data_IF_333245838568
#
_entry.id   IF_333245838568
#
_cell.length_a   1.000
_cell.length_b   1.000
_cell.length_c   1.000
_cell.angle_alpha   90.00
_cell.angle_beta   90.00
_cell.angle_gamma   90.00
#
_symmetry.space_group_name_H-M   'P 1'
#
loop_
_entity.id
_entity.type
_entity.pdbx_description
1 polymer ?
#
# COMPACT_ATOMS: atom_id res chain seq x y z
N UNK A 1 15.47 -5.11 5.40
CA UNK A 1 14.27 -5.40 4.83
C UNK A 1 13.10 -4.41 5.74
N UNK A 2 12.39 -4.54 6.75
CA UNK A 2 10.90 -3.53 6.71
C UNK A 2 10.92 -2.25 6.85
N UNK A 3 12.40 -1.77 7.00
CA UNK A 3 12.88 0.05 7.27
C UNK A 3 13.29 0.05 5.61
N UNK A 4 13.67 -0.53 4.03
CA UNK A 4 14.06 -0.27 3.33
C UNK A 4 12.62 -0.84 2.44
N UNK A 5 11.82 -1.56 2.74
CA UNK A 5 10.28 -1.76 2.03
C UNK A 5 9.80 -0.33 2.42
N UNK A 6 9.66 0.18 3.20
CA UNK A 6 8.36 1.33 4.06
C UNK A 6 9.28 2.69 3.06
N UNK A 7 10.88 2.54 3.02
CA UNK A 7 12.02 3.84 2.71
C UNK A 7 11.66 3.47 0.66
N UNK A 8 11.52 2.71 0.18
CA UNK A 8 11.11 2.33 -1.03
C UNK A 8 9.47 3.29 -1.42
N UNK A 9 8.70 2.34 -0.64
CA UNK A 9 7.26 2.50 -0.89
C UNK A 9 6.82 4.44 -0.74
N UNK A 10 7.40 4.50 0.59
CA UNK A 10 6.79 5.80 1.19
C UNK A 10 7.92 7.62 0.71
N UNK A 11 9.46 7.24 0.78
CA UNK A 11 10.50 8.33 0.36
C UNK A 11 10.32 8.34 -0.79
N UNK A 12 11.08 6.92 -0.97
CA UNK A 12 11.41 6.60 -2.82
C UNK A 12 10.44 7.08 -3.67
N UNK A 13 9.09 6.74 -3.35
CA UNK A 13 7.35 6.44 -3.95
C UNK A 13 7.57 5.45 -5.26
N UNK A 14 8.43 4.78 -4.99
CA UNK A 14 8.67 3.22 -5.73
C UNK A 14 7.50 2.92 -6.08
N UNK A 15 7.11 2.23 -7.25
CA UNK A 15 5.76 1.76 -7.35
C UNK A 15 6.20 0.05 -6.84
N UNK A 16 5.62 -0.61 -5.97
CA UNK A 16 5.35 -1.81 -5.38
C UNK A 16 6.27 -2.81 -6.61
N UNK A 17 6.00 -3.13 -7.84
CA UNK A 17 6.75 -3.48 -8.75
C UNK A 17 8.20 -3.68 -8.80
N UNK A 18 8.46 -1.99 -9.39
CA UNK A 18 10.02 -1.98 -8.86
C UNK A 18 10.74 -2.01 -7.52
N UNK A 19 9.61 -1.77 -6.75
CA UNK A 19 10.52 -2.09 -4.84
C UNK A 19 11.24 -3.72 -4.89
N UNK A 20 10.03 -4.66 -5.43
CA UNK A 20 10.38 -5.91 -5.73
C UNK A 20 11.41 -6.42 -6.18
N UNK A 21 11.15 -5.95 -7.66
CA UNK A 21 12.69 -5.63 -8.29
C UNK A 21 14.06 -5.24 -7.34
N UNK A 22 13.64 -4.05 -7.09
CA UNK A 22 15.29 -3.61 -6.10
C UNK A 22 15.22 -4.55 -4.97
N UNK A 23 14.29 -5.36 -4.65
CA UNK A 23 14.79 -5.87 -3.33
C UNK A 23 15.15 -7.48 -3.59
N UNK A 24 15.04 -7.66 -4.95
CA UNK A 24 15.07 -8.85 -5.83
C UNK A 24 14.15 -9.86 -4.87
N UNK A 25 13.26 -9.63 -4.88
CA UNK A 25 11.76 -10.40 -4.09
C UNK A 25 10.61 -10.67 -5.20
N UNK A 26 9.57 -11.77 -4.90
CA UNK A 26 8.74 -11.85 -6.10
C UNK A 26 7.59 -11.17 -5.21
N UNK A 27 6.60 -10.15 -6.33
CA UNK A 27 5.48 -9.42 -5.93
C UNK A 27 4.69 -10.53 -4.70
N UNK A 28 4.15 -11.54 -4.56
CA UNK A 28 3.80 -12.38 -3.72
C UNK A 28 4.30 -12.36 -1.86
N UNK A 29 5.92 -12.09 -2.35
CA UNK A 29 6.64 -11.76 -0.95
C UNK A 29 6.18 -10.54 -0.72
N UNK A 30 6.71 -9.76 -1.96
CA UNK A 30 6.40 -8.38 -1.44
C UNK A 30 4.85 -7.69 -0.99
N UNK A 31 3.71 -8.71 -1.08
CA UNK A 31 2.14 -8.87 -0.53
C UNK A 31 2.12 -9.21 0.61
N UNK A 32 3.00 -10.81 0.74
CA UNK A 32 3.06 -10.85 2.46
C UNK A 32 4.08 -10.30 3.54
N UNK A 33 4.65 -9.45 2.79
CA UNK A 33 5.73 -8.53 3.74
C UNK A 33 4.48 -7.52 4.07
N UNK A 34 4.10 -6.63 3.69
CA UNK A 34 3.08 -5.50 3.36
C UNK A 34 2.04 -5.89 4.24
N UNK A 35 1.25 -7.20 4.15
CA UNK A 35 0.83 -7.60 4.76
C UNK A 35 0.75 -8.07 6.90
N UNK A 36 2.35 -8.65 6.29
CA UNK A 36 3.07 -8.46 8.09
C UNK A 36 3.10 -7.08 8.45
N UNK A 37 3.64 -6.02 7.46
CA UNK A 37 3.66 -4.57 8.34
C UNK A 37 2.69 -4.04 8.65
N UNK A 38 1.37 -4.47 7.93
CA UNK A 38 -0.05 -4.04 8.23
C UNK A 38 -0.28 -4.70 9.88
N UNK A 39 -0.11 -5.96 9.82
CA UNK A 39 -0.73 -6.52 11.11
C UNK A 39 0.39 -6.30 12.32
N UNK A 40 1.84 -5.75 11.84
CA UNK A 40 3.01 -5.69 13.66
C UNK A 40 2.75 -3.65 13.31
N UNK A 41 1.16 -3.28 12.68
CA UNK A 41 0.85 -1.83 12.61
C UNK A 41 1.92 -1.10 12.54
N UNK A 42 3.11 -1.32 11.21
CA UNK A 42 3.87 -0.33 11.07
C UNK A 42 2.75 0.45 9.57
N UNK A 43 2.07 -0.31 8.77
CA UNK A 43 1.31 0.63 7.76
C UNK A 43 -0.67 -0.12 8.01
N UNK A 44 -1.24 0.86 7.50
CA UNK A 44 -2.51 0.64 7.82
C UNK A 44 -3.25 0.74 6.21
N UNK A 45 -3.91 -0.02 5.63
CA UNK A 45 -4.46 0.52 4.50
C UNK A 45 -5.83 0.89 5.08
N UNK A 46 -6.11 2.08 4.14
CA UNK A 46 -6.91 3.56 3.57
C UNK A 46 -7.50 3.20 2.21
N UNK A 47 -8.98 2.55 2.68
CA UNK A 47 -10.01 2.75 1.52
C UNK A 47 -9.88 4.26 0.78
N UNK A 48 -9.50 4.48 -0.42
CA UNK A 48 -9.27 5.79 -1.24
C UNK A 48 -11.33 6.10 -1.30
N UNK A 49 -11.82 6.82 0.11
CA UNK A 49 -12.71 6.80 0.20
C UNK A 49 -13.28 8.54 -1.05
N UNK A 50 -13.03 8.37 -1.78
CA UNK A 50 -13.09 9.08 -2.93
C UNK A 50 -14.40 9.64 -3.51
N UNK A 51 -15.16 9.04 -2.83
CA UNK A 51 -16.65 10.13 -3.30
C UNK A 51 -17.80 9.97 -2.16
N UNK A 52 -18.38 10.72 -1.91
CA UNK A 52 -19.75 10.43 -0.82
C UNK A 52 -20.80 9.69 -1.32
N UNK A 53 -20.70 8.46 -1.75
CA UNK A 53 -21.70 7.43 -2.69
C UNK A 53 -22.00 6.31 -1.34
N UNK A 54 -23.03 6.66 -0.36
CA UNK A 54 -23.95 5.59 0.21
C UNK A 54 -23.28 4.02 0.37
N UNK A 55 -22.67 3.50 1.46
CA UNK A 55 -23.45 2.42 1.32
C UNK A 55 -23.75 1.75 3.18
N UNK A 56 -24.61 1.92 3.49
CA UNK A 56 -25.35 1.17 4.71
C UNK A 56 -25.63 -0.11 4.06
N UNK A 57 -24.85 -0.98 4.11
CA UNK A 57 -24.26 -2.51 3.84
C UNK A 57 -24.99 -2.91 1.60
N UNK A 58 -23.82 -3.44 1.48
CA UNK A 58 -24.71 -4.64 0.54
C UNK A 58 -23.67 -3.86 -1.02
N UNK A 59 -22.35 -4.88 -1.50
CA UNK A 59 -22.18 -4.55 -2.59
C UNK A 59 -22.83 -4.17 -4.03
N UNK A 60 -22.28 -3.00 -4.48
CA UNK A 60 -22.23 -3.04 -6.22
C UNK A 60 -21.16 -2.00 -6.41
N UNK A 61 -20.10 -2.27 -6.73
CA UNK A 61 -19.19 -1.59 -7.65
C UNK A 61 -19.82 -0.94 -8.62
N UNK A 62 -19.85 0.30 -9.13
CA UNK A 62 -20.14 0.98 -10.50
C UNK A 62 -19.00 2.25 -10.32
N UNK A 63 -18.63 1.62 -11.67
CA UNK A 63 -17.62 2.90 -12.36
C UNK A 63 -17.49 4.17 -11.90
N UNK A 64 -15.83 4.69 -11.64
CA UNK A 64 -15.56 6.17 -12.06
C UNK A 64 -13.79 5.79 -12.47
N UNK A 65 -13.33 6.36 -13.42
CA UNK A 65 -12.09 6.61 -13.81
C UNK A 65 -11.24 6.87 -13.07
N UNK A 66 -9.78 6.44 -14.16
CA UNK A 66 -8.88 6.91 -13.79
C UNK A 66 -8.37 6.59 -12.20
N UNK A 67 -7.18 5.60 -11.96
CA UNK A 67 -6.17 5.64 -11.19
C UNK A 67 -5.42 4.98 -11.97
N UNK A 68 -3.97 5.42 -12.78
CA UNK A 68 -3.02 5.01 -13.44
C UNK A 68 -2.47 3.69 -13.73
N UNK A 69 -2.77 2.74 -14.62
CA UNK A 69 -2.51 1.55 -15.19
C UNK A 69 -0.90 1.65 -14.80
N UNK A 70 -1.04 -0.22 -13.89
CA UNK A 70 0.32 -0.47 -14.05
C UNK A 70 0.68 -0.57 -13.22
N UNK A 71 -0.19 -1.12 -12.11
CA UNK A 71 0.20 -2.20 -9.94
C UNK A 71 -0.66 -3.25 -10.50
N UNK A 72 0.00 -4.27 -10.31
CA UNK A 72 -0.47 -5.70 -9.96
C UNK A 72 -1.20 -5.80 -8.49
N UNK A 73 -1.52 -4.78 -8.00
CA UNK A 73 -2.26 -4.24 -6.78
C UNK A 73 -3.95 -4.02 -7.32
N UNK A 74 -4.37 -4.36 -6.36
CA UNK A 74 -5.80 -4.66 -6.67
C UNK A 74 -6.72 -3.07 -6.78
N UNK A 75 -7.07 -2.08 -7.81
CA UNK A 75 -7.72 -1.01 -7.32
C UNK A 75 -8.45 -0.39 -6.42
N UNK A 76 -7.97 0.42 -5.74
CA UNK A 76 -8.59 0.66 -4.41
C UNK A 76 -7.81 0.69 -2.61
N UNK A 77 -6.64 0.34 -2.71
CA UNK A 77 -5.96 -0.18 -1.35
C UNK A 77 -5.14 1.10 -1.40
N UNK A 78 -5.41 1.50 -0.53
CA UNK A 78 -3.85 2.42 -0.25
C UNK A 78 -2.93 2.11 1.02
N UNK A 79 -2.24 2.16 1.28
CA UNK A 79 -1.34 1.92 2.23
C UNK A 79 -0.78 3.50 2.65
N UNK A 80 -0.77 3.94 3.91
CA UNK A 80 -0.46 5.18 4.93
C UNK A 80 0.45 4.10 5.80
N UNK A 81 1.41 5.24 6.17
CA UNK A 81 2.44 4.92 7.75
C UNK A 81 1.60 5.14 8.93
N UNK A 82 1.50 4.37 9.58
CA UNK A 82 1.14 4.83 11.48
C UNK A 82 2.74 4.93 11.80
N UNK A 83 2.29 6.03 12.79
CA UNK A 83 3.38 6.19 13.91
C UNK A 83 4.14 5.42 13.94
N UNK A 84 3.90 4.52 14.06
CA UNK A 84 5.08 3.31 14.52
C UNK A 84 6.00 3.48 12.58
N UNK A 85 5.20 3.47 11.95
CA UNK A 85 5.63 3.10 10.36
C UNK A 85 6.58 4.42 10.66
N UNK A 86 5.99 5.65 10.64
CA UNK A 86 7.12 6.70 10.76
C UNK A 86 8.21 6.89 11.17
N UNK A 87 8.18 6.38 12.55
CA UNK A 87 9.61 6.44 13.22
C UNK A 87 10.66 5.26 12.43
N UNK A 88 9.71 4.53 12.37
CA UNK A 88 11.26 3.57 11.88
C UNK A 88 11.61 3.82 10.18
N UNK A 89 10.36 3.95 9.29
CA UNK A 89 10.61 5.10 7.86
C UNK A 89 11.81 5.90 7.86
N UNK A 90 11.16 7.04 9.18
CA UNK A 90 11.79 8.53 8.84
C UNK A 90 12.94 8.25 10.03
N UNK A 91 13.35 7.42 10.85
CA UNK A 91 14.61 7.02 12.13
C UNK A 91 15.79 7.12 10.42
N UNK A 92 16.85 7.62 10.85
CA UNK A 92 17.58 7.50 10.19
C UNK A 92 18.95 6.84 11.23
#
# INVERSE_FOLDING_TARGET
MIKETLKGLFIENLAPGELALKLGISPDNLKDMLHNMEHMGYIREVCDEGAPGTCPGTCACTAATSCHKGSNYPPGKKYVLTEKGKRVCCRE
#
